data_IF_341779180392
#
_entry.id   IF_341779180392
#
_cell.length_a   1.000
_cell.length_b   1.000
_cell.length_c   1.000
_cell.angle_alpha   90.00
_cell.angle_beta   90.00
_cell.angle_gamma   90.00
#
_symmetry.space_group_name_H-M   'P 1'
#
loop_
_entity.id
_entity.type
_entity.pdbx_description
1 polymer ?
#
# COMPACT_ATOMS: atom_id res chain seq x y z
N UNK A 1 9.14 -9.53 -22.01
CA UNK A 1 8.33 -9.88 -21.02
C UNK A 1 7.72 -8.31 -20.64
N UNK A 2 6.72 -7.41 -21.16
CA UNK A 2 6.11 -6.27 -19.77
C UNK A 2 5.87 -6.31 -18.57
N UNK A 3 6.36 -5.14 -17.95
CA UNK A 3 5.79 -4.75 -16.58
C UNK A 3 4.16 -4.84 -16.23
N UNK A 4 3.34 -5.21 -17.27
CA UNK A 4 2.22 -5.20 -16.85
C UNK A 4 1.65 -6.75 -17.20
N UNK A 5 2.63 -7.69 -17.14
CA UNK A 5 1.88 -9.21 -17.11
C UNK A 5 1.85 -9.57 -15.49
N UNK A 6 2.64 -8.50 -14.38
CA UNK A 6 2.52 -8.75 -13.32
C UNK A 6 1.75 -8.62 -12.27
N UNK A 7 0.35 -7.66 -12.99
CA UNK A 7 -0.83 -7.10 -12.04
C UNK A 7 -2.10 -7.70 -13.10
N UNK A 8 -1.85 -9.13 -12.99
CA UNK A 8 -3.21 -9.62 -12.71
C UNK A 8 -4.43 -9.72 -11.86
N UNK A 9 -5.48 -8.75 -11.46
CA UNK A 9 -6.05 -8.87 -10.44
C UNK A 9 -6.92 -10.25 -9.86
N UNK A 10 -6.22 -11.15 -10.57
CA UNK A 10 -7.31 -12.47 -10.66
C UNK A 10 -6.83 -13.77 -9.86
N UNK A 11 -5.48 -13.63 -9.61
CA UNK A 11 -4.49 -14.24 -9.14
C UNK A 11 -4.81 -15.05 -7.52
N UNK A 12 -5.83 -14.13 -6.81
CA UNK A 12 -6.12 -14.55 -5.49
C UNK A 12 -7.07 -15.76 -4.96
N UNK A 13 -6.51 -16.57 -4.76
CA UNK A 13 -7.62 -17.40 -4.51
C UNK A 13 -8.47 -16.67 -2.84
N UNK A 14 -9.23 -17.64 -2.84
CA UNK A 14 -10.23 -17.03 -1.68
C UNK A 14 -9.65 -17.72 -0.57
N UNK A 15 -9.40 -16.95 0.63
CA UNK A 15 -9.07 -17.72 1.87
C UNK A 15 -10.58 -18.27 2.18
N UNK A 16 -10.16 -19.48 2.25
CA UNK A 16 -11.09 -20.28 2.70
C UNK A 16 -11.26 -20.52 4.58
N UNK A 17 -12.84 -20.10 5.11
CA UNK A 17 -12.66 -20.42 6.28
C UNK A 17 -11.91 -21.59 6.68
N UNK A 18 -11.06 -21.45 7.94
CA UNK A 18 -10.79 -22.89 9.07
C UNK A 18 -11.74 -23.19 9.58
N UNK A 19 -12.44 -24.18 9.34
CA UNK A 19 -13.39 -24.73 10.29
C UNK A 19 -12.86 -25.37 11.41
N UNK A 20 -12.83 -24.75 12.51
CA UNK A 20 -12.80 -25.42 13.71
C UNK A 20 -14.03 -25.29 14.74
N UNK A 21 -14.55 -26.50 15.74
CA UNK A 21 -15.64 -26.81 16.29
C UNK A 21 -15.32 -26.09 17.94
N UNK A 22 -16.08 -25.60 18.48
CA UNK A 22 -16.53 -25.50 19.72
C UNK A 22 -17.46 -24.60 20.06
N UNK A 23 -18.15 -24.62 21.44
CA UNK A 23 -19.13 -23.69 21.57
C UNK A 23 -19.55 -22.92 21.84
N UNK A 24 -20.30 -21.48 21.80
CA UNK A 24 -21.56 -20.38 22.93
C UNK A 24 -20.36 -20.06 23.74
N UNK A 25 -20.13 -18.50 23.39
CA UNK A 25 -20.49 -17.14 24.48
C UNK A 25 -21.18 -15.98 23.46
N UNK A 26 -22.07 -15.69 23.71
CA UNK A 26 -22.89 -14.80 22.98
C UNK A 26 -22.33 -13.58 23.29
N UNK A 27 -21.65 -12.66 22.57
CA UNK A 27 -21.34 -11.27 22.28
C UNK A 27 -22.17 -10.91 21.26
N UNK A 28 -23.12 -10.52 21.25
CA UNK A 28 -24.03 -9.11 20.59
C UNK A 28 -23.63 -9.00 18.69
N UNK A 29 -24.05 -9.54 17.82
CA UNK A 29 -24.17 -9.06 16.65
C UNK A 29 -24.68 -7.59 16.01
N UNK A 30 -23.45 -6.71 16.08
CA UNK A 30 -23.70 -5.84 14.89
C UNK A 30 -23.74 -6.47 13.39
N UNK A 31 -25.08 -6.87 13.55
CA UNK A 31 -25.47 -6.83 11.93
C UNK A 31 -24.76 -5.82 11.38
N UNK A 32 -23.70 -5.42 10.83
CA UNK A 32 -22.83 -4.59 9.78
C UNK A 32 -23.53 -5.02 8.69
N UNK A 33 -24.89 -4.76 7.96
CA UNK A 33 -25.24 -4.84 7.09
C UNK A 33 -24.25 -4.98 5.90
N UNK A 34 -23.99 -6.06 5.27
CA UNK A 34 -22.65 -5.75 4.38
C UNK A 34 -23.38 -5.18 2.99
N UNK A 35 -22.91 -4.28 2.99
CA UNK A 35 -23.29 -3.39 1.74
C UNK A 35 -23.21 -4.09 0.68
N UNK A 36 -23.55 -4.71 -0.54
CA UNK A 36 -23.43 -5.42 -1.71
C UNK A 36 -21.98 -4.72 -2.24
N UNK A 37 -20.70 -5.25 -2.44
CA UNK A 37 -19.67 -4.66 -2.43
C UNK A 37 -20.01 -4.56 -4.02
N UNK A 38 -20.11 -2.90 -4.24
CA UNK A 38 -19.64 -3.03 -6.19
C UNK A 38 -19.04 -3.52 -6.61
N UNK A 39 -18.60 -4.61 -7.65
CA UNK A 39 -17.78 -5.28 -8.42
C UNK A 39 -16.62 -4.06 -8.60
N UNK A 40 -15.17 -4.83 -7.98
CA UNK A 40 -14.24 -3.66 -8.64
C UNK A 40 -13.78 -3.29 -9.75
N UNK A 41 -13.48 -2.04 -10.15
CA UNK A 41 -13.54 -1.92 -11.40
C UNK A 41 -12.07 -2.32 -12.00
N UNK A 42 -11.94 -2.65 -13.29
CA UNK A 42 -10.91 -2.91 -13.71
C UNK A 42 -9.28 -1.86 -13.27
N UNK A 43 -7.77 -1.88 -12.99
CA UNK A 43 -7.17 -1.32 -12.62
C UNK A 43 -6.80 -0.80 -14.14
N UNK A 44 -6.73 0.76 -14.33
CA UNK A 44 -6.13 1.60 -15.27
C UNK A 44 -4.69 1.24 -15.20
N UNK A 45 -4.19 1.42 -16.53
CA UNK A 45 -2.70 1.32 -16.76
C UNK A 45 -2.04 2.61 -15.92
N UNK A 46 -2.67 3.85 -15.74
CA UNK A 46 -2.37 4.73 -14.88
C UNK A 46 -2.49 4.64 -13.63
N UNK A 47 -3.65 3.92 -12.84
CA UNK A 47 -3.46 3.61 -11.63
C UNK A 47 -2.30 2.25 -11.30
N UNK A 48 -2.46 1.68 -12.03
CA UNK A 48 -0.71 0.17 -11.89
C UNK A 48 0.08 1.00 -12.02
N UNK A 49 0.62 1.92 -12.92
CA UNK A 49 1.72 2.94 -12.83
C UNK A 49 2.06 3.38 -11.50
N UNK A 50 1.36 4.59 -10.97
CA UNK A 50 0.82 4.97 -9.96
C UNK A 50 1.61 3.70 -8.55
N UNK A 51 0.62 2.63 -8.41
CA UNK A 51 1.23 1.61 -7.41
C UNK A 51 2.40 0.92 -7.59
N UNK A 52 3.16 1.03 -8.79
CA UNK A 52 4.27 0.58 -9.00
C UNK A 52 5.18 1.47 -8.49
N UNK A 53 5.11 3.03 -8.78
CA UNK A 53 5.81 4.01 -8.38
C UNK A 53 5.88 4.26 -7.17
N UNK A 54 4.53 4.08 -6.37
CA UNK A 54 4.72 4.42 -4.84
C UNK A 54 5.76 3.11 -3.68
N UNK A 55 5.04 1.96 -4.84
CA UNK A 55 6.09 0.65 -4.14
C UNK A 55 7.35 0.73 -4.31
N UNK A 56 7.95 1.19 -5.62
CA UNK A 56 9.13 1.55 -5.10
C UNK A 56 9.83 3.05 -4.82
N UNK A 57 9.25 3.83 -4.39
CA UNK A 57 9.29 5.13 -3.61
C UNK A 57 9.13 4.15 -1.94
N UNK A 58 8.79 3.30 -1.19
CA UNK A 58 8.59 3.17 -0.50
C UNK A 58 9.52 1.45 -0.41
N UNK A 59 9.79 1.01 -1.24
CA UNK A 59 11.20 0.47 -1.36
C UNK A 59 12.72 1.52 -1.01
N UNK A 60 13.01 2.53 -1.52
CA UNK A 60 14.03 3.73 -1.11
C UNK A 60 13.89 4.11 0.03
N UNK A 61 12.65 4.42 0.79
CA UNK A 61 12.52 4.85 1.71
C UNK A 61 12.85 3.66 3.31
N UNK A 62 12.54 2.47 2.79
CA UNK A 62 12.62 1.72 3.75
C UNK A 62 14.17 1.89 3.72
N UNK A 63 14.64 1.21 2.85
CA UNK A 63 15.95 1.12 2.52
C UNK A 63 17.08 1.91 3.86
N UNK A 64 17.11 3.33 2.91
CA UNK A 64 17.57 4.91 3.91
C UNK A 64 16.92 4.45 5.59
N UNK A 65 16.03 4.13 6.03
CA UNK A 65 15.23 4.03 7.03
C UNK A 65 16.00 3.34 8.21
N UNK A 66 16.67 2.09 7.59
CA UNK A 66 16.84 0.99 7.99
C UNK A 66 17.91 1.27 9.34
N UNK A 67 18.65 2.57 9.85
CA UNK A 67 19.47 3.12 10.11
C UNK A 67 18.51 3.27 11.47
N UNK A 68 18.03 3.34 11.61
CA UNK A 68 17.06 3.89 13.09
C UNK A 68 15.36 3.70 13.19
N UNK A 69 15.26 3.36 14.36
CA UNK A 69 13.63 3.36 14.83
C UNK A 69 13.05 4.31 14.76
N UNK A 70 12.91 5.32 14.93
CA UNK A 70 12.54 6.69 15.16
C UNK A 70 12.06 6.95 14.00
N UNK A 71 13.05 7.31 12.86
CA UNK A 71 12.54 7.36 11.71
C UNK A 71 11.71 6.59 10.85
N UNK A 72 11.29 5.12 11.29
CA UNK A 72 10.45 4.52 10.73
C UNK A 72 8.98 4.60 10.70
N UNK A 73 8.90 4.98 12.57
CA UNK A 73 7.43 5.89 12.43
C UNK A 73 7.10 6.94 12.25
N UNK A 74 7.58 7.98 11.88
CA UNK A 74 7.67 9.34 11.64
C UNK A 74 7.43 9.11 9.73
N UNK A 75 8.05 8.15 9.48
CA UNK A 75 7.61 7.95 7.76
C UNK A 75 6.72 7.46 7.45
N UNK A 76 6.75 6.16 8.12
CA UNK A 76 5.20 5.48 8.18
C UNK A 76 3.95 6.56 8.12
N UNK A 77 4.01 7.53 9.37
CA UNK A 77 3.09 8.34 9.78
C UNK A 77 2.62 9.17 8.38
N UNK A 78 3.47 9.76 7.59
CA UNK A 78 3.35 10.96 6.81
C UNK A 78 3.52 10.00 5.70
N UNK A 79 3.68 8.81 5.33
CA UNK A 79 3.17 8.06 3.97
C UNK A 79 1.80 7.78 4.31
N UNK A 80 1.45 7.12 5.34
CA UNK A 80 0.09 6.82 5.47
C UNK A 80 -1.03 8.03 5.00
N UNK A 81 -0.80 9.16 5.47
CA UNK A 81 -1.04 10.08 5.77
C UNK A 81 -1.38 11.10 4.13
N UNK A 82 -0.27 10.64 3.72
CA UNK A 82 -0.38 11.14 2.04
C UNK A 82 -0.95 10.09 1.19
N UNK A 83 -0.91 8.89 1.27
CA UNK A 83 -1.44 7.98 0.60
C UNK A 83 -2.98 8.71 1.06
N UNK A 84 -3.43 8.31 2.40
CA UNK A 84 -5.10 8.78 2.42
C UNK A 84 -5.61 10.05 1.74
N UNK A 85 -5.02 10.79 2.17
CA UNK A 85 -5.10 12.40 1.42
C UNK A 85 -5.52 12.15 -0.19
N UNK A 86 -4.83 10.73 -0.82
CA UNK A 86 -5.01 10.70 -2.54
C UNK A 86 -6.34 9.96 -2.53
N UNK A 87 -7.11 9.32 -1.76
CA UNK A 87 -8.43 8.40 -1.25
C UNK A 87 -7.75 7.00 -1.86
N UNK A 88 -6.36 6.95 -1.39
CA UNK A 88 -5.68 5.22 -1.93
C UNK A 88 -5.45 4.73 -0.30
N UNK A 89 -6.20 3.59 -0.25
CA UNK A 89 -6.00 2.47 0.82
C UNK A 89 -5.09 1.74 0.53
N UNK A 90 -4.41 1.08 1.42
CA UNK A 90 -2.73 0.43 1.01
C UNK A 90 -2.75 -0.57 2.73
N UNK A 91 -2.46 -2.26 2.00
CA UNK A 91 -2.41 -3.35 2.65
C UNK A 91 -1.38 -3.91 2.76
N UNK A 92 -0.92 -4.41 3.73
CA UNK A 92 0.46 -5.27 3.04
C UNK A 92 0.10 -6.86 3.41
N UNK A 93 0.44 -7.51 2.71
CA UNK A 93 0.63 -9.09 2.99
C UNK A 93 1.96 -10.06 3.59
N UNK A 94 2.59 -10.19 4.17
CA UNK A 94 3.95 -10.85 4.30
C UNK A 94 4.01 -12.00 3.29
N UNK A 95 4.59 -12.34 2.06
CA UNK A 95 4.65 -13.38 1.59
C UNK A 95 6.23 -14.29 1.66
N UNK A 96 5.92 -15.81 1.54
CA UNK A 96 7.12 -16.33 0.66
C UNK A 96 7.94 -16.53 -0.36
N UNK A 97 8.87 -16.67 -0.31
CA UNK A 97 9.56 -16.64 -1.88
C UNK A 97 8.64 -17.76 -3.13
N UNK A 98 8.62 -17.44 -4.17
CA UNK A 98 7.69 -17.72 -4.84
C UNK A 98 8.73 -17.65 -6.33
N UNK A 99 7.95 -18.02 -7.78
CA UNK A 99 8.53 -18.03 -9.33
C UNK A 99 9.11 -16.94 -9.51
N UNK A 100 8.32 -15.46 -8.49
CA UNK A 100 9.22 -14.03 -9.74
C UNK A 100 10.19 -13.54 -7.97
N UNK A 101 10.22 -14.05 -7.25
CA UNK A 101 10.69 -13.17 -6.00
C UNK A 101 11.43 -14.87 -5.19
N UNK A 102 12.67 -14.82 -5.07
CA UNK A 102 13.74 -16.00 -4.25
C UNK A 102 13.41 -15.53 -2.76
N UNK A 103 13.12 -14.75 -2.58
CA UNK A 103 13.08 -14.46 -1.07
C UNK A 103 12.10 -13.93 -0.31
N UNK A 104 11.76 -13.83 1.14
CA UNK A 104 10.42 -13.07 1.54
C UNK A 104 10.69 -11.92 1.02
N UNK A 105 8.73 -11.59 0.71
CA UNK A 105 8.72 -10.17 0.43
C UNK A 105 7.29 -9.70 1.44
N UNK A 106 6.86 -8.42 1.18
CA UNK A 106 5.56 -7.96 1.60
C UNK A 106 4.84 -7.83 -0.46
N UNK A 107 3.88 -8.03 -0.48
CA UNK A 107 2.78 -7.79 -1.60
C UNK A 107 2.08 -6.45 -0.77
N UNK A 108 2.10 -4.91 -1.23
CA UNK A 108 1.23 -4.04 -1.04
C UNK A 108 -0.12 -4.51 -2.09
N UNK A 109 -1.11 -4.08 -1.37
CA UNK A 109 -2.31 -3.41 -2.16
C UNK A 109 -2.44 -2.29 -1.93
N UNK A 110 -3.08 -1.67 -3.45
CA UNK A 110 -3.45 -0.72 -2.88
C UNK A 110 -4.86 -0.38 -3.97
N UNK A 111 -5.98 0.46 -2.88
CA UNK A 111 -7.03 0.37 -3.44
C UNK A 111 -7.50 1.86 -3.30
N UNK A 112 -8.36 2.16 -5.04
CA UNK A 112 -8.47 3.36 -4.75
C UNK A 112 -9.97 3.34 -4.24
N UNK A 113 -10.01 4.49 -3.29
CA UNK A 113 -11.81 4.14 -2.30
C UNK A 113 -12.92 4.93 -3.42
N UNK A 114 -13.01 5.23 -4.28
CA UNK A 114 -14.14 6.15 -5.15
C UNK A 114 -14.82 4.63 -5.84
N UNK A 115 -13.81 3.52 -6.22
CA UNK A 115 -14.39 2.61 -7.40
C UNK A 115 -14.13 1.51 -7.28
N UNK A 116 -13.28 1.39 -6.01
CA UNK A 116 -12.66 -0.02 -5.42
C UNK A 116 -11.66 -0.54 -6.33
N UNK A 117 -11.20 0.26 -7.38
CA UNK A 117 -9.97 -0.34 -8.32
C UNK A 117 -8.84 -1.09 -7.20
N UNK A 118 -7.91 -1.99 -7.25
CA UNK A 118 -7.02 -2.41 -6.96
C UNK A 118 -6.27 -2.83 -7.65
N UNK A 119 -4.73 -2.47 -7.29
CA UNK A 119 -3.54 -2.68 -7.74
C UNK A 119 -2.54 -2.93 -6.88
N UNK A 120 -1.58 -4.18 -6.81
CA UNK A 120 -0.33 -4.34 -5.95
C UNK A 120 0.80 -3.98 -6.58
N UNK A 121 1.70 -4.12 -5.77
CA UNK A 121 3.23 -3.96 -6.13
C UNK A 121 3.92 -4.57 -4.57
N UNK A 122 5.32 -5.08 -5.06
CA UNK A 122 5.75 -5.66 -3.90
C UNK A 122 7.00 -4.95 -3.46
N UNK A 123 7.47 -5.72 -2.17
CA UNK A 123 8.76 -4.62 -1.02
C UNK A 123 9.49 -5.78 -0.50
N UNK A 124 10.89 -6.01 -0.89
CA UNK A 124 11.52 -6.76 -0.20
C UNK A 124 11.32 -6.66 1.33
N UNK A 125 11.28 -7.92 2.04
CA UNK A 125 11.03 -8.15 3.81
C UNK A 125 12.48 -6.93 4.43
N UNK A 126 13.33 -7.94 3.90
CA UNK A 126 15.12 -7.38 4.91
C UNK A 126 14.85 -5.73 5.25
N UNK A 127 14.36 -4.90 4.03
CA UNK A 127 14.72 -3.33 4.42
C UNK A 127 13.20 -2.78 5.05
N UNK A 128 12.13 -3.92 4.84
CA UNK A 128 10.70 -3.17 5.19
C UNK A 128 10.08 -3.58 6.12
N UNK A 129 10.71 -4.67 6.92
CA UNK A 129 10.05 -5.23 8.31
C UNK A 129 8.92 -3.92 8.92
N UNK A 130 9.79 -3.42 9.24
CA UNK A 130 9.76 -2.52 10.79
C UNK A 130 8.81 -1.63 9.85
N UNK A 131 8.83 -0.70 8.92
CA UNK A 131 8.34 0.43 7.89
C UNK A 131 6.48 -0.76 7.98
N UNK A 132 6.67 -1.92 7.23
CA UNK A 132 5.43 -2.32 6.86
C UNK A 132 4.95 -2.46 8.39
N UNK A 133 5.18 -2.92 9.20
CA UNK A 133 4.61 -3.69 10.30
C UNK A 133 4.29 -1.96 10.97
N UNK A 134 4.84 -1.15 10.87
CA UNK A 134 4.26 0.33 11.44
C UNK A 134 2.99 0.78 10.54
N UNK A 135 2.90 0.82 9.28
CA UNK A 135 1.78 0.93 8.29
C UNK A 135 0.68 0.24 8.42
N UNK A 136 0.80 -1.57 9.28
CA UNK A 136 -0.34 -1.95 9.66
C UNK A 136 -1.18 -1.46 10.79
N UNK A 137 -0.35 -1.20 11.83
CA UNK A 137 -1.01 -0.69 12.91
C UNK A 137 -2.05 0.04 12.98
N UNK A 138 -3.03 -0.56 13.97
CA UNK A 138 -4.40 0.31 13.84
C UNK A 138 -4.55 2.26 14.19
N UNK A 139 -2.99 2.87 14.34
CA UNK A 139 -3.05 4.38 13.88
C UNK A 139 -3.12 4.68 12.71
N UNK A 140 -2.27 3.31 11.80
CA UNK A 140 -2.35 4.00 10.36
C UNK A 140 -3.78 3.40 9.40
N UNK A 141 -4.38 2.79 10.26
CA UNK A 141 -5.78 1.91 9.75
C UNK A 141 -6.72 3.09 9.57
N UNK A 142 -7.33 4.17 8.89
CA UNK A 142 -8.39 4.84 8.74
C UNK A 142 -9.31 4.19 8.28
N UNK A 143 -10.46 4.46 8.36
CA UNK A 143 -11.70 4.33 8.08
C UNK A 143 -12.01 5.30 6.80
N UNK A 144 -12.52 4.44 5.50
CA UNK A 144 -12.51 5.46 4.44
C UNK A 144 -13.88 5.46 4.48
N UNK A 145 -14.49 6.91 3.61
CA UNK A 145 -16.03 7.02 3.03
C UNK A 145 -15.72 6.80 2.04
N UNK A 146 -16.92 6.47 0.84
CA UNK A 146 -17.22 7.04 -0.31
C UNK A 146 -17.43 8.08 -1.00
N UNK A 147 -17.66 9.34 0.04
CA UNK A 147 -17.58 10.88 0.08
C UNK A 147 -15.94 11.53 0.36
N UNK A 148 -15.04 10.43 0.17
CA UNK A 148 -13.60 11.78 0.24
C UNK A 148 -12.78 11.85 -1.08
N UNK A 149 -12.01 12.42 -1.28
CA UNK A 149 -11.70 12.78 -2.09
C UNK A 149 -10.82 11.93 -2.50
N UNK A 150 -10.80 11.26 -4.07
CA UNK A 150 -10.24 10.23 -5.21
C UNK A 150 -9.39 10.67 -5.84
N UNK A 151 -8.32 10.19 -6.34
CA UNK A 151 -7.00 10.78 -7.25
C UNK A 151 -8.02 9.81 -8.60
N UNK A 152 -8.00 11.08 -9.26
CA UNK A 152 -8.12 10.99 -10.88
C UNK A 152 -6.93 9.86 -11.90
N UNK A 153 -7.64 8.77 -12.84
CA UNK A 153 -6.08 8.22 -13.66
C UNK A 153 -5.32 9.78 -14.21
N UNK A 154 -5.77 10.75 -14.32
CA UNK A 154 -4.76 12.02 -14.77
C UNK A 154 -3.60 12.10 -13.87
N UNK A 155 -4.34 12.03 -12.37
CA UNK A 155 -3.54 12.67 -11.28
C UNK A 155 -2.74 11.67 -10.88
N UNK A 156 -3.37 10.00 -11.17
CA UNK A 156 -2.47 9.09 -11.21
C UNK A 156 -1.09 9.00 -11.91
N UNK A 157 -1.40 9.19 -13.12
CA UNK A 157 -0.72 8.95 -14.61
C UNK A 157 0.59 10.39 -13.99
N UNK A 158 0.08 11.38 -13.85
CA UNK A 158 1.18 12.69 -13.26
C UNK A 158 2.04 12.42 -12.17
N UNK A 159 1.43 12.00 -10.92
CA UNK A 159 2.30 11.41 -9.74
C UNK A 159 2.81 10.09 -10.21
N UNK A 160 2.61 8.93 -10.39
CA UNK A 160 3.68 8.26 -11.01
C UNK A 160 5.13 8.68 -11.79
N UNK A 161 5.00 9.58 -12.90
CA UNK A 161 6.01 9.84 -13.25
C UNK A 161 6.33 11.10 -12.71
N UNK A 162 5.86 11.90 -11.54
CA UNK A 162 6.67 12.68 -10.56
C UNK A 162 7.50 11.96 -9.85
N UNK A 163 7.11 10.64 -9.27
CA UNK A 163 7.92 9.79 -8.34
C UNK A 163 8.70 9.06 -8.75
N UNK A 164 8.59 8.76 -10.47
CA UNK A 164 9.93 8.25 -10.83
C UNK A 164 11.22 9.30 -11.42
N UNK A 165 10.32 10.34 -11.70
CA UNK A 165 11.58 11.48 -11.92
C UNK A 165 11.99 11.57 -10.16
N UNK A 166 11.39 11.74 -9.76
CA UNK A 166 11.89 12.36 -8.01
C UNK A 166 12.89 10.44 -7.58
N UNK A 167 12.81 9.50 -7.77
CA UNK A 167 13.47 8.48 -8.15
C UNK A 167 14.91 8.63 -8.67
N UNK A 168 14.38 8.98 -10.13
CA UNK A 168 15.87 9.00 -10.68
C UNK A 168 16.61 10.23 -10.49
N UNK A 169 16.03 11.08 -10.09
CA UNK A 169 16.86 12.42 -9.48
C UNK A 169 18.04 12.04 -8.64
N UNK A 170 18.72 13.34 -8.33
CA UNK A 170 20.16 13.07 -7.38
C UNK A 170 19.73 12.96 -5.99
N UNK A 171 20.54 12.22 -5.24
CA UNK A 171 20.65 11.35 -4.02
C UNK A 171 20.09 12.67 -2.98
N UNK A 172 20.84 14.24 -3.39
CA UNK A 172 20.43 15.62 -2.33
C UNK A 172 18.79 15.64 -2.93
N UNK A 173 18.33 15.34 -3.78
CA UNK A 173 16.62 15.66 -3.92
C UNK A 173 15.68 14.89 -2.59
N UNK A 174 16.59 13.61 -2.79
CA UNK A 174 16.10 12.49 -1.61
C UNK A 174 16.24 12.97 -0.01
N UNK A 175 17.55 13.40 0.10
CA UNK A 175 17.63 13.90 1.50
C UNK A 175 17.25 15.42 1.82
N UNK A 176 16.62 16.33 1.04
CA UNK A 176 15.90 17.58 1.28
C UNK A 176 14.60 16.49 1.40
N UNK A 177 14.05 15.45 1.07
CA UNK A 177 12.66 15.22 1.03
C UNK A 177 12.76 14.65 2.71
N UNK A 178 13.60 14.20 2.80
CA UNK A 178 13.92 13.24 4.46
C UNK A 178 13.85 13.89 5.10
N UNK A 179 15.12 15.75 5.20
CA UNK A 179 15.06 16.18 6.01
C UNK A 179 13.41 17.45 6.12
N UNK A 180 12.91 17.12 5.33
CA UNK A 180 11.25 18.32 5.35
C UNK A 180 10.05 16.97 6.08
N UNK A 181 10.80 15.87 5.99
CA UNK A 181 9.59 14.93 7.12
C UNK A 181 10.29 15.56 8.28
N UNK A 182 11.73 15.61 8.42
CA UNK A 182 12.43 16.41 9.80
C UNK A 182 11.33 17.03 10.63
N UNK A 183 11.00 18.24 10.35
CA UNK A 183 10.13 19.52 10.49
C UNK A 183 8.70 20.04 11.00
N UNK A 184 8.65 17.98 10.42
CA UNK A 184 6.73 18.08 10.73
C UNK A 184 6.78 17.57 12.11
N UNK A 185 6.89 18.26 13.32
CA UNK A 185 6.60 17.98 15.08
C UNK A 185 5.15 18.40 15.02
#
# INVERSE_FOLDING_TARGET
MHPSDIFNSNDFPPLEPAADSRPSSAKRATSRERVPAKPAAPASPAFKSLCGAVGRLLARIAAECAAGADNYDRVAEWFSKWLHSLGVAVRFVRRQPNDYVDMNHYTGFCTRIADNVRSAFFLREEPAVEFVNRMRSAKCRQLYKPDMPCISDDDAARLAEFIHTFLNGSQELFDRFMAALGQVQ
#
